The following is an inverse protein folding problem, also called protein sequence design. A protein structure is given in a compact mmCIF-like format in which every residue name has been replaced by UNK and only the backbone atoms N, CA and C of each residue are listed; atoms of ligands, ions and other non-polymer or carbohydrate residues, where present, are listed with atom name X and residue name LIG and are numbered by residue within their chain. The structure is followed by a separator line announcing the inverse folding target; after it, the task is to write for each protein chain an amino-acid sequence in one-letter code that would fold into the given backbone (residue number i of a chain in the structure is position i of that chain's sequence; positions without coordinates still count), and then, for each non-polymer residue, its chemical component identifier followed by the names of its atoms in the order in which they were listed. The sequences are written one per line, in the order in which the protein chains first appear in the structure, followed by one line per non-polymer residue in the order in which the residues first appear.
data_IF_782296803759
#
_entry.id   IF_782296803759
#
_cell.length_a   1.000
_cell.length_b   1.000
_cell.length_c   1.000
_cell.angle_alpha   90.00
_cell.angle_beta   90.00
_cell.angle_gamma   90.00
#
_symmetry.space_group_name_H-M   'P 1'
#
loop_
_entity.id
_entity.type
_entity.pdbx_description
1 polymer ?
#
# COMPACT_ATOMS: atom_id res chain seq x y z
N UNK A 1 -6.87 2.45 -3.00
CA UNK A 1 -5.79 0.94 -3.35
C UNK A 1 -4.85 0.91 -4.63
N UNK A 2 -4.89 1.95 -5.36
CA UNK A 2 -4.04 2.54 -7.11
C UNK A 2 -2.67 2.93 -5.95
N UNK A 3 -3.04 3.61 -5.37
CA UNK A 3 -1.51 4.89 -4.40
C UNK A 3 -1.07 3.40 -4.18
N UNK A 4 -1.59 2.62 -2.73
CA UNK A 4 -0.71 2.00 -2.34
C UNK A 4 0.16 1.15 -3.19
N UNK A 5 -0.75 0.26 -4.28
CA UNK A 5 0.03 -0.72 -4.89
C UNK A 5 1.42 -0.01 -5.37
N UNK A 6 1.09 1.42 -6.06
CA UNK A 6 2.19 2.00 -6.85
C UNK A 6 3.13 2.37 -6.15
N UNK A 7 2.89 2.70 -4.37
CA UNK A 7 3.88 3.16 -3.52
C UNK A 7 4.98 1.64 -3.58
N UNK A 8 4.34 0.55 -3.24
CA UNK A 8 5.09 -0.96 -3.22
C UNK A 8 6.00 -1.06 -4.15
N UNK A 9 5.42 -0.61 -5.76
CA UNK A 9 6.12 -0.96 -6.79
C UNK A 9 6.98 -0.79 -7.21
N UNK A 10 6.91 0.95 -6.82
CA UNK A 10 8.03 2.13 -6.42
C UNK A 10 8.96 1.39 -5.85
N UNK A 11 8.77 1.26 -4.45
CA UNK A 11 9.94 0.39 -3.30
C UNK A 11 10.80 -0.48 -4.42
N UNK A 12 9.65 -1.56 -4.69
CA UNK A 12 10.54 -2.69 -5.28
C UNK A 12 11.39 -2.53 -6.08
N UNK A 13 11.56 -1.50 -7.12
CA UNK A 13 11.75 -1.14 -8.26
C UNK A 13 13.22 -0.26 -8.29
N UNK A 14 13.26 0.43 -7.08
CA UNK A 14 13.87 1.02 -6.37
C UNK A 14 15.23 0.50 -5.46
N UNK A 15 14.51 -0.79 -4.95
CA UNK A 15 15.35 -1.94 -4.18
C UNK A 15 16.28 -2.48 -5.52
N UNK A 16 15.64 -2.53 -6.59
CA UNK A 16 16.15 -3.65 -7.82
C UNK A 16 15.17 -4.57 -8.55
N UNK A 17 13.96 -4.33 -8.71
CA UNK A 17 13.13 -4.86 -9.35
C UNK A 17 13.28 -4.67 -10.45
N UNK A 18 13.36 -5.47 -11.21
CA UNK A 18 13.60 -5.29 -13.25
C UNK A 18 12.30 -5.27 -14.05
N UNK A 19 12.18 -5.19 -15.19
CA UNK A 19 11.20 -5.11 -15.83
C UNK A 19 9.38 -4.94 -15.21
N UNK A 20 8.67 -5.38 -15.62
CA UNK A 20 6.69 -5.70 -14.95
C UNK A 20 6.69 -5.99 -14.05
N UNK A 21 6.19 -5.28 -12.85
CA UNK A 21 5.75 -6.20 -11.80
C UNK A 21 4.17 -6.67 -11.73
N UNK A 22 4.30 -8.07 -11.74
CA UNK A 22 3.43 -8.59 -11.72
C UNK A 22 1.69 -8.14 -11.13
N UNK A 23 0.57 -7.97 -11.38
CA UNK A 23 -0.49 -7.54 -10.50
C UNK A 23 -1.58 -8.82 -10.32
N UNK A 24 -1.51 -9.99 -10.98
CA UNK A 24 -1.95 -11.06 -10.70
C UNK A 24 -1.51 -12.46 -11.37
N UNK A 25 -1.56 -13.57 -10.12
CA UNK A 25 -1.79 -14.82 -10.25
C UNK A 25 -1.45 -15.47 -12.21
N UNK A 26 -2.45 -14.96 -12.44
CA UNK A 26 -2.27 -15.25 -14.12
C UNK A 26 -1.23 -14.47 -14.67
N UNK A 27 -1.18 -13.46 -14.82
CA UNK A 27 -0.07 -12.29 -15.34
C UNK A 27 1.21 -13.08 -14.89
N UNK A 28 1.69 -13.87 -13.46
CA UNK A 28 2.33 -14.34 -12.83
C UNK A 28 2.93 -15.87 -13.70
N UNK A 29 2.16 -16.59 -13.49
CA UNK A 29 2.06 -17.85 -14.25
C UNK A 29 2.00 -17.42 -15.80
N UNK A 30 1.86 -16.79 -16.79
CA UNK A 30 1.98 -16.79 -18.40
C UNK A 30 3.41 -16.01 -18.50
N UNK A 31 3.86 -15.73 -17.37
CA UNK A 31 5.56 -15.29 -17.57
C UNK A 31 6.44 -16.54 -17.76
N UNK A 32 7.23 -16.18 -18.74
CA UNK A 32 8.91 -16.75 -18.73
C UNK A 32 9.84 -16.54 -18.66
N UNK A 33 10.06 -15.39 -18.15
CA UNK A 33 11.44 -14.92 -17.29
C UNK A 33 11.62 -15.31 -16.16
N UNK A 34 13.03 -15.42 -15.75
CA UNK A 34 13.22 -16.11 -14.48
C UNK A 34 13.30 -14.98 -12.92
N UNK A 35 13.73 -13.40 -13.54
CA UNK A 35 13.36 -12.99 -12.83
C UNK A 35 11.62 -12.27 -12.60
N UNK A 36 10.90 -12.85 -11.75
CA UNK A 36 9.88 -12.14 -11.40
C UNK A 36 9.32 -11.67 -10.07
N UNK A 37 8.62 -10.28 -10.22
CA UNK A 37 8.24 -9.25 -9.27
C UNK A 37 6.52 -9.26 -9.11
N UNK A 38 5.55 -9.20 -8.40
CA UNK A 38 4.25 -9.11 -8.23
C UNK A 38 4.04 -8.56 -7.08
N UNK A 39 3.02 -7.86 -7.13
CA UNK A 39 2.46 -6.97 -5.94
C UNK A 39 0.64 -7.27 -6.50
N UNK A 40 0.28 -8.03 -5.80
CA UNK A 40 -0.99 -9.04 -5.96
C UNK A 40 -2.30 -8.39 -4.69
N UNK A 41 -3.39 -7.95 -5.17
CA UNK A 41 -4.49 -7.45 -4.05
C UNK A 41 -4.87 -8.75 -3.19
N UNK A 42 -4.61 -8.94 -2.03
CA UNK A 42 -5.29 -10.09 -1.32
C UNK A 42 -6.92 -9.88 -1.05
N UNK A 43 -7.20 -8.71 -0.08
CA UNK A 43 -8.19 -8.25 0.26
C UNK A 43 -8.21 -6.96 0.78
N UNK A 44 -9.79 -6.40 1.25
CA UNK A 44 -9.39 -4.98 2.03
C UNK A 44 -10.44 -5.62 3.22
N UNK A 45 -10.75 -4.69 4.43
CA UNK A 45 -11.14 -4.65 5.63
C UNK A 45 -11.84 -3.35 5.82
N UNK A 46 -13.06 -3.01 6.41
CA UNK A 46 -13.11 -2.08 6.74
C UNK A 46 -13.92 -2.04 7.95
N UNK A 47 -13.55 -0.79 9.23
CA UNK A 47 -14.37 -0.51 10.66
C UNK A 47 -14.84 0.75 10.40
N UNK A 48 -15.77 0.79 11.06
CA UNK A 48 -16.52 2.35 11.09
C UNK A 48 -15.70 3.22 12.12
N UNK A 49 -15.37 4.42 11.80
CA UNK A 49 -14.59 5.08 12.50
C UNK A 49 -15.18 6.76 12.75
N UNK A 50 -15.59 7.55 13.69
CA UNK A 50 -16.02 8.73 13.97
C UNK A 50 -14.60 9.46 14.07
N UNK A 51 -13.62 9.77 13.46
CA UNK A 51 -12.59 10.22 13.73
C UNK A 51 -12.75 11.51 12.80
N UNK A 52 -12.58 12.75 13.17
CA UNK A 52 -12.68 14.47 12.56
C UNK A 52 -11.47 15.00 12.77
N UNK A 53 -11.20 15.54 12.19
CA UNK A 53 -10.08 16.77 11.72
C UNK A 53 -10.71 18.01 10.99
N UNK A 54 -10.23 19.15 12.01
CA UNK A 54 -10.24 20.52 11.03
C UNK A 54 -9.25 20.84 10.40
N UNK A 55 -8.99 21.47 9.11
CA UNK A 55 -7.99 21.97 8.54
C UNK A 55 -8.22 23.17 7.81
N UNK A 56 -7.27 24.16 7.21
CA UNK A 56 -7.41 24.81 5.94
C UNK A 56 -7.19 24.80 4.65
N UNK A 57 -7.58 24.38 3.91
CA UNK A 57 -7.24 24.48 2.63
C UNK A 57 -5.87 25.04 2.06
N UNK A 58 -5.53 25.18 0.97
CA UNK A 58 -4.68 26.21 -0.09
C UNK A 58 -5.85 27.67 -0.48
N UNK A 59 -6.66 27.70 -0.56
CA UNK A 59 -7.53 28.90 -0.51
C UNK A 59 -8.18 29.37 0.91
N UNK A 60 -7.57 28.93 2.31
CA UNK A 60 -7.41 29.23 3.20
C UNK A 60 -8.81 29.01 4.29
N UNK A 61 -9.87 28.34 3.18
CA UNK A 61 -11.06 27.71 3.72
C UNK A 61 -11.05 26.34 4.95
N UNK A 62 -11.73 26.65 6.03
CA UNK A 62 -11.99 25.87 7.14
C UNK A 62 -12.61 24.10 6.20
N UNK A 63 -11.79 23.39 6.31
CA UNK A 63 -12.23 21.72 6.23
C UNK A 63 -12.88 20.68 7.23
N UNK A 64 -13.69 20.09 7.38
CA UNK A 64 -13.66 19.20 8.47
C UNK A 64 -13.69 17.75 7.73
N UNK A 65 -12.97 17.14 7.66
CA UNK A 65 -12.47 16.30 7.58
C UNK A 65 -13.26 14.99 8.66
N UNK A 66 -14.08 14.35 8.14
CA UNK A 66 -14.24 13.07 8.45
C UNK A 66 -13.63 11.55 8.24
N UNK A 67 -13.01 11.08 8.78
CA UNK A 67 -12.55 9.40 9.02
C UNK A 67 -13.98 8.60 8.73
N UNK A 68 -14.27 8.07 7.88
CA UNK A 68 -15.42 6.79 7.80
C UNK A 68 -15.34 5.67 7.94
N UNK A 69 -14.57 5.29 7.46
CA UNK A 69 -13.53 3.62 7.83
C UNK A 69 -12.33 4.13 8.04
N UNK A 70 -11.75 3.14 8.94
CA UNK A 70 -10.80 2.48 8.99
C UNK A 70 -10.71 1.65 8.02
N UNK A 71 -9.69 1.39 7.09
CA UNK A 71 -9.23 0.67 5.87
C UNK A 71 -8.07 -0.17 5.96
N UNK A 72 -8.39 -1.36 5.95
CA UNK A 72 -6.68 -2.01 5.95
C UNK A 72 -6.67 -2.88 4.77
N UNK A 73 -6.00 -2.70 3.54
CA UNK A 73 -5.46 -3.59 2.42
C UNK A 73 -4.58 -4.12 2.74
N UNK A 74 -4.71 -5.26 2.21
CA UNK A 74 -3.68 -6.71 2.07
C UNK A 74 -3.17 -6.96 0.39
N UNK A 75 -1.41 -6.84 0.62
CA UNK A 75 -1.58 -6.96 -0.55
C UNK A 75 -0.13 -7.75 -0.65
N UNK A 76 0.06 -8.98 -1.77
CA UNK A 76 0.79 -9.95 -1.60
C UNK A 76 2.11 -9.97 -2.49
N UNK A 77 2.83 -10.08 -1.96
CA UNK A 77 4.25 -9.30 -2.74
C UNK A 77 4.87 -11.01 -2.43
N UNK A 78 5.63 -10.92 -4.27
CA UNK A 78 6.15 -12.29 -4.55
C UNK A 78 7.55 -11.69 -5.22
N UNK A 79 8.64 -12.77 -5.12
CA UNK A 79 9.87 -12.15 -5.67
C UNK A 79 10.69 -13.66 -5.82
N UNK A 80 10.94 -13.74 -7.08
CA UNK A 80 11.70 -14.85 -7.54
C UNK A 80 12.75 -14.49 -8.52
N UNK A 81 13.25 -15.58 -8.65
CA UNK A 81 14.72 -15.02 -9.36
C UNK A 81 15.59 -17.01 -8.97
N UNK A 82 16.43 -16.76 -10.49
CA UNK A 82 17.04 -18.16 -10.63
C UNK A 82 17.97 -18.46 -8.85
N UNK A 83 18.09 -17.75 -7.92
CA UNK A 83 19.10 -18.43 -6.89
C UNK A 83 18.47 -17.49 -5.60
N UNK A 84 18.59 -18.12 -4.40
CA UNK A 84 18.28 -17.78 -2.70
C UNK A 84 18.98 -16.44 -3.01
N UNK A 85 20.22 -15.82 -3.24
CA UNK A 85 21.15 -15.21 -3.14
C UNK A 85 20.33 -13.89 -3.38
N UNK A 86 19.94 -13.68 -5.11
CA UNK A 86 19.36 -12.94 -5.66
C UNK A 86 17.96 -12.58 -4.75
N UNK A 87 17.59 -13.33 -4.42
CA UNK A 87 15.83 -13.14 -3.86
C UNK A 87 16.22 -12.79 -2.82
N UNK A 88 17.52 -13.23 -1.74
CA UNK A 88 17.53 -12.49 -0.48
C UNK A 88 17.82 -11.15 -0.76
N UNK A 89 18.60 -10.78 -1.31
CA UNK A 89 19.14 -9.68 -1.91
C UNK A 89 18.13 -8.30 -2.02
N UNK A 90 17.32 -8.61 -2.70
CA UNK A 90 16.25 -7.69 -3.35
C UNK A 90 14.96 -7.55 -2.24
N UNK A 91 14.88 -8.63 -1.56
CA UNK A 91 13.95 -8.94 -0.24
C UNK A 91 14.97 -7.34 0.88
N UNK A 92 15.71 -8.22 1.09
CA UNK A 92 16.63 -7.51 1.91
C UNK A 92 16.73 -6.00 2.00
N UNK A 93 16.98 -5.30 0.36
CA UNK A 93 16.83 -4.05 -0.06
C UNK A 93 15.72 -3.48 0.02
N UNK A 94 14.74 -4.05 -0.33
CA UNK A 94 13.68 -3.72 -0.23
C UNK A 94 12.79 -3.36 0.94
N UNK A 95 13.33 -4.50 2.28
CA UNK A 95 12.92 -4.15 3.73
C UNK A 95 13.93 -2.67 4.16
N UNK A 96 14.90 -2.55 3.69
CA UNK A 96 15.78 -1.34 3.81
C UNK A 96 15.21 0.25 2.94
N UNK A 97 14.50 -0.09 1.69
CA UNK A 97 13.68 1.21 1.71
C UNK A 97 12.20 1.43 1.65
N UNK A 98 11.62 0.27 2.36
CA UNK A 98 10.08 0.67 2.64
C UNK A 98 10.15 0.94 3.63
N UNK A 99 9.44 2.37 3.95
CA UNK A 99 9.21 3.49 4.73
C UNK A 99 8.01 2.69 5.93
N UNK A 100 7.69 3.45 7.25
CA UNK A 100 6.63 3.39 7.98
C UNK A 100 5.64 3.51 7.70
N UNK A 101 5.28 4.12 6.12
CA UNK A 101 3.86 4.32 5.63
C UNK A 101 4.33 5.62 5.07
N UNK A 102 3.42 6.22 4.29
CA UNK A 102 3.12 7.06 3.52
C UNK A 102 1.78 8.19 3.71
N UNK A 103 1.91 9.40 2.37
CA UNK A 103 0.47 10.08 2.85
C UNK A 103 0.02 10.14 0.99
N UNK A 104 -1.34 9.66 1.25
CA UNK A 104 -2.56 9.63 0.50
C UNK A 104 -3.19 11.03 0.78
N UNK A 105 -3.41 11.74 0.06
CA UNK A 105 -4.17 13.23 -0.16
C UNK A 105 -4.22 13.54 1.42
N UNK A 106 -3.07 13.46 1.71
CA UNK A 106 -2.79 14.72 3.33
C UNK A 106 -3.07 13.69 4.52
N UNK A 107 -3.63 12.39 4.21
CA UNK A 107 -4.11 10.77 5.36
C UNK A 107 -2.92 10.26 5.28
N UNK A 108 -2.08 9.77 6.11
CA UNK A 108 -1.32 8.62 6.60
C UNK A 108 -1.56 7.28 6.72
N UNK A 109 -0.89 6.33 5.75
CA UNK A 109 -1.33 4.78 5.70
C UNK A 109 -0.45 4.34 6.59
N UNK A 110 -0.51 3.75 6.96
CA UNK A 110 1.07 2.75 8.23
C UNK A 110 1.02 1.81 6.90
N UNK A 111 2.19 1.28 6.95
CA UNK A 111 2.73 -0.44 6.25
C UNK A 111 3.29 -1.37 7.44
N UNK A 112 2.82 -2.30 7.25
CA UNK A 112 3.11 -3.40 8.51
C UNK A 112 3.40 -4.79 7.12
N UNK A 113 4.87 -4.89 7.48
CA UNK A 113 5.11 -5.92 6.78
C UNK A 113 4.86 -7.39 7.11
N UNK A 114 4.24 -8.74 6.82
CA UNK A 114 3.96 -9.87 7.14
C UNK A 114 5.24 -10.64 7.01
N UNK A 115 5.20 -11.83 7.83
CA UNK A 115 5.84 -13.10 7.51
C UNK A 115 6.36 -13.22 6.18
N UNK A 116 7.92 -13.40 5.91
CA UNK A 116 8.29 -13.94 4.74
C UNK A 116 8.04 -15.60 4.76
N UNK A 117 7.64 -15.59 3.74
CA UNK A 117 7.68 -17.93 3.41
C UNK A 117 8.30 -18.01 1.78
N UNK A 118 9.88 -18.87 2.65
CA UNK A 118 10.44 -19.26 1.19
C UNK A 118 9.40 -20.58 0.31
N UNK A 119 9.14 -20.69 -0.63
CA UNK A 119 8.39 -21.39 -1.25
C UNK A 119 9.41 -22.99 -2.03
N UNK A 120 9.53 -23.65 -1.47
CA UNK A 120 10.10 -25.08 -2.26
C UNK A 120 9.52 -24.95 -3.56
N UNK A 121 10.21 -25.06 -4.34
CA UNK A 121 9.86 -25.67 -5.88
C UNK A 121 9.40 -26.56 -6.13
N UNK A 122 8.81 -27.45 -5.46
CA UNK A 122 8.06 -28.30 -6.14
C UNK A 122 6.66 -27.74 -5.82
N UNK A 123 6.11 -26.59 -4.80
CA UNK A 123 4.99 -26.31 -4.28
C UNK A 123 4.48 -24.67 -5.29
N UNK A 124 5.60 -24.40 -5.84
CA UNK A 124 5.46 -23.05 -6.60
C UNK A 124 5.23 -23.37 -7.88
N UNK A 125 4.47 -22.41 -8.83
CA UNK A 125 3.56 -22.56 -9.93
C UNK A 125 4.92 -21.91 -10.38
N UNK A 126 5.61 -21.40 -10.22
CA UNK A 126 7.07 -20.94 -10.42
C UNK A 126 8.74 -21.71 -10.08
N UNK A 127 7.95 -23.29 -10.79
CA UNK A 127 8.81 -24.28 -10.29
C UNK A 127 10.67 -24.29 -10.72
N UNK A 128 11.28 -23.64 -11.29
CA UNK A 128 12.44 -23.32 -11.66
C UNK A 128 13.10 -22.52 -10.84
N UNK A 129 11.93 -21.37 -10.07
CA UNK A 129 12.90 -20.58 -9.31
C UNK A 129 12.98 -20.37 -8.34
N UNK A 130 13.62 -19.78 -6.98
CA UNK A 130 13.46 -19.31 -5.39
C UNK A 130 12.45 -18.61 -5.54
N UNK A 131 11.67 -18.34 -4.67
CA UNK A 131 10.24 -17.83 -4.62
C UNK A 131 10.41 -17.75 -2.80
N UNK A 132 10.40 -16.28 -3.19
CA UNK A 132 10.13 -15.85 -1.31
C UNK A 132 8.71 -14.65 -1.37
N UNK A 133 7.54 -14.94 -0.59
CA UNK A 133 6.17 -14.40 -0.62
C UNK A 133 6.06 -13.83 0.31
N UNK A 134 5.31 -12.72 0.53
CA UNK A 134 5.30 -12.19 2.17
C UNK A 134 3.56 -11.27 1.68
N UNK A 135 2.83 -10.80 3.17
CA UNK A 135 2.13 -10.10 2.53
C UNK A 135 2.17 -8.27 3.75
N UNK A 136 1.73 -7.69 2.79
CA UNK A 136 1.92 -6.47 3.56
C UNK A 136 0.54 -5.57 3.59
N UNK A 137 0.45 -5.12 5.08
CA UNK A 137 -0.96 -4.60 5.34
C UNK A 137 -0.81 -3.18 5.46
N UNK A 138 -1.75 -2.42 4.52
CA UNK A 138 -1.38 -1.11 5.05
C UNK A 138 -2.74 -0.01 5.50
N UNK A 139 -2.73 0.46 6.48
CA UNK A 139 -3.86 1.48 7.31
C UNK A 139 -3.81 2.28 7.09
N UNK A 140 -4.66 2.83 6.25
CA UNK A 140 -5.48 3.69 6.03
C UNK A 140 -6.70 4.15 6.58
N UNK A 141 -7.52 4.74 5.54
CA UNK A 141 -8.88 5.24 5.90
C UNK A 141 -9.79 5.80 4.46
N UNK A 142 -10.88 5.86 4.91
CA UNK A 142 -12.10 6.79 3.59
C UNK A 142 -12.33 7.93 4.50
N UNK A 143 -12.22 8.78 3.73
CA UNK A 143 -12.86 10.29 4.74
C UNK A 143 -13.67 10.84 3.60
N UNK A 144 -14.59 11.76 4.32
CA UNK A 144 -14.91 12.88 3.60
C UNK A 144 -14.80 14.31 3.81
N UNK A 145 -14.91 15.14 3.20
CA UNK A 145 -14.83 16.34 3.79
C UNK A 145 -15.66 17.19 3.19
N UNK A 146 -15.80 18.38 4.54
CA UNK A 146 -16.99 19.06 4.41
C UNK A 146 -16.48 20.42 4.75
N UNK A 147 -17.19 21.84 3.98
CA UNK A 147 -16.55 22.66 3.91
C UNK A 147 -17.27 23.47 4.91
N UNK A 148 -16.78 24.09 5.65
CA UNK A 148 -17.01 24.37 7.52
C UNK A 148 -17.37 25.66 6.65
N UNK A 149 -18.62 26.67 7.17
CA UNK A 149 -18.67 28.49 6.62
C UNK A 149 -18.37 28.70 8.15
N UNK A 150 -17.43 30.00 7.98
CA UNK A 150 -17.06 30.74 8.92
C UNK A 150 -18.81 31.73 9.76
N UNK A 151 -18.78 31.55 10.88
CA UNK A 151 -19.85 32.38 10.97
C UNK A 151 -19.70 33.32 11.97
N UNK A 152 -20.12 34.38 11.17
CA UNK A 152 -20.32 36.30 11.68
C UNK A 152 -20.72 36.18 13.31
N UNK A 153 -19.60 36.83 13.97
CA UNK A 153 -20.33 37.11 15.57
C UNK A 153 -21.37 38.15 15.61
N UNK A 154 -21.66 39.28 14.28
CA UNK A 154 -22.33 40.02 13.78
C UNK A 154 -23.86 39.72 14.11
N UNK A 155 -24.14 38.15 13.15
CA UNK A 155 -25.21 37.39 13.26
C UNK A 155 -25.84 36.44 14.19
N UNK A 156 -25.16 36.87 15.14
CA UNK A 156 -25.71 36.34 16.77
C UNK A 156 -26.07 36.93 17.59
N UNK A 157 -25.99 38.47 17.25
CA UNK A 157 -26.61 39.54 18.16
C UNK A 157 -27.68 40.24 17.75
N UNK A 158 -28.18 39.68 16.67
CA UNK A 158 -29.75 40.45 16.56
C UNK A 158 -30.64 39.30 17.17
N UNK A 159 -31.06 39.06 18.31
CA UNK A 159 -31.94 38.64 18.76
C UNK A 159 -32.48 39.35 19.47
#
# INVERSE_FOLDING_TARGET
MKEEREFLVKTLKEAGARGKIHDSLKSVKNCTEIHICAVMRVGESFTRSGSKKIYRDKEDQRIQRNKLFDRETVLHVVIADSTEEKVDNLLTDFLKKVSKGFSVDGNWVDIEIGDADWVEQNDSILKSRIVVEFDVTLKGGIYKDTALQDVSVGNISSV
#
